data_IF_059825089630
#
_entry.id   IF_059825089630
#
_cell.length_a   1.000
_cell.length_b   1.000
_cell.length_c   1.000
_cell.angle_alpha   90.00
_cell.angle_beta   90.00
_cell.angle_gamma   90.00
#
_symmetry.space_group_name_H-M   'P 1'
#
loop_
_entity.id
_entity.type
_entity.pdbx_description
1 polymer ?
#
# COMPACT_ATOMS: atom_id res chain seq x y z
N UNK A 1 2.34 0.51 -8.09
CA UNK A 1 1.59 0.48 -6.63
C UNK A 1 2.69 -0.42 -6.00
N UNK A 2 3.91 -0.69 -5.36
CA UNK A 2 4.66 -1.76 -4.35
C UNK A 2 4.28 -1.35 -3.00
N UNK A 3 4.72 -2.96 -2.42
CA UNK A 3 4.54 -3.13 -0.93
C UNK A 3 5.89 -2.30 -0.05
N UNK A 4 5.45 -1.80 0.83
CA UNK A 4 6.62 -1.33 1.52
C UNK A 4 6.85 -3.11 2.61
N UNK A 5 7.84 -4.02 2.14
CA UNK A 5 8.24 -5.10 2.99
C UNK A 5 8.10 -4.81 4.40
N UNK A 6 8.97 -3.79 4.77
CA UNK A 6 9.46 -3.74 6.00
C UNK A 6 8.47 -3.52 7.04
N UNK A 7 7.39 -2.35 6.76
CA UNK A 7 6.57 -1.78 6.60
C UNK A 7 5.14 -2.76 7.11
N UNK A 8 5.30 -3.56 5.97
CA UNK A 8 4.38 -4.66 6.45
C UNK A 8 4.50 -6.04 7.35
N UNK A 9 5.99 -6.14 7.37
CA UNK A 9 6.48 -7.08 7.96
C UNK A 9 5.93 -6.00 9.71
N UNK A 10 6.30 -5.45 10.10
CA UNK A 10 6.06 -4.47 11.34
C UNK A 10 4.55 -4.92 12.04
N UNK A 11 3.63 -4.80 10.76
CA UNK A 11 2.13 -4.65 11.01
C UNK A 11 1.83 -5.93 11.10
N UNK A 12 2.61 -6.38 10.12
CA UNK A 12 2.20 -8.27 10.35
C UNK A 12 2.72 -8.52 11.88
N UNK A 13 3.72 -8.48 12.37
CA UNK A 13 3.74 -9.11 13.93
C UNK A 13 2.96 -8.34 14.97
N UNK A 14 2.42 -6.81 14.46
CA UNK A 14 1.96 -5.93 15.66
C UNK A 14 0.10 -6.38 15.67
N UNK A 15 -0.33 -6.37 14.54
CA UNK A 15 -1.53 -6.85 14.05
C UNK A 15 -2.13 -7.91 14.14
N UNK A 16 -1.08 -9.06 13.44
CA UNK A 16 -1.52 -10.62 13.74
C UNK A 16 -0.51 -11.45 14.26
N UNK A 17 0.14 -11.17 15.23
CA UNK A 17 1.07 -11.75 16.12
C UNK A 17 2.13 -12.47 15.11
N UNK A 18 2.41 -12.27 14.19
CA UNK A 18 3.38 -13.05 12.97
C UNK A 18 2.39 -14.37 12.78
N UNK A 19 0.95 -14.17 12.61
CA UNK A 19 0.21 -15.58 12.15
C UNK A 19 0.11 -15.33 10.75
N UNK A 20 0.25 -16.30 10.07
CA UNK A 20 0.04 -16.11 8.33
C UNK A 20 -1.44 -16.53 8.17
N UNK A 21 -1.92 -17.22 8.98
CA UNK A 21 -3.19 -17.84 8.62
C UNK A 21 -4.30 -16.78 9.28
N UNK A 22 -3.89 -15.76 10.24
CA UNK A 22 -5.10 -14.75 10.79
C UNK A 22 -4.92 -13.71 9.86
N UNK A 23 -3.35 -13.24 9.34
CA UNK A 23 -3.49 -12.63 8.40
C UNK A 23 -3.86 -12.85 6.55
N UNK A 24 -4.16 -13.88 6.34
CA UNK A 24 -4.63 -14.95 5.45
C UNK A 24 -6.10 -15.05 5.40
N UNK A 25 -6.88 -15.05 6.44
CA UNK A 25 -8.52 -14.83 6.82
C UNK A 25 -8.81 -13.39 6.75
N UNK A 26 -7.76 -12.29 7.06
CA UNK A 26 -8.14 -11.05 7.38
C UNK A 26 -8.11 -10.64 5.82
N UNK A 27 -7.28 -10.99 5.08
CA UNK A 27 -6.66 -10.43 3.64
C UNK A 27 -7.81 -11.11 3.06
N UNK A 28 -8.33 -12.47 3.12
CA UNK A 28 -9.15 -13.06 2.05
C UNK A 28 -8.09 -13.89 1.02
N UNK A 29 -6.87 -13.67 1.79
CA UNK A 29 -5.80 -14.73 0.89
C UNK A 29 -5.33 -16.27 1.26
N UNK A 30 -4.56 -16.96 0.30
CA UNK A 30 -3.76 -17.86 0.88
C UNK A 30 -2.91 -17.65 1.97
N UNK A 31 -2.75 -18.11 2.62
CA UNK A 31 -1.34 -18.20 3.65
C UNK A 31 0.16 -18.38 2.68
N UNK A 32 0.35 -19.01 1.99
CA UNK A 32 1.30 -19.60 1.12
C UNK A 32 1.85 -18.19 0.34
N UNK A 33 0.64 -17.39 -0.02
CA UNK A 33 0.83 -16.11 -0.80
C UNK A 33 1.29 -15.13 0.49
N UNK A 34 0.90 -14.98 1.67
CA UNK A 34 1.66 -14.31 2.67
C UNK A 34 3.26 -14.66 3.26
N UNK A 35 3.24 -16.13 3.21
CA UNK A 35 4.10 -16.42 3.50
C UNK A 35 4.92 -16.14 1.89
N UNK A 36 5.17 -15.87 0.69
CA UNK A 36 5.73 -15.44 -0.41
C UNK A 36 6.46 -14.20 -0.26
N UNK A 37 5.24 -13.04 0.64
CA UNK A 37 5.50 -11.85 0.05
C UNK A 37 6.51 -11.62 1.70
N UNK A 38 6.32 -12.19 2.78
CA UNK A 38 7.00 -11.69 3.76
C UNK A 38 8.07 -12.27 4.04
N UNK A 39 8.48 -13.56 3.62
CA UNK A 39 9.55 -14.46 3.73
C UNK A 39 10.09 -14.96 2.29
N UNK A 40 9.77 -14.58 1.34
CA UNK A 40 9.96 -14.33 -0.11
C UNK A 40 10.60 -12.98 -0.68
N UNK A 41 11.07 -13.23 -1.58
CA UNK A 41 11.51 -12.74 -2.91
C UNK A 41 10.30 -11.96 -3.86
N UNK A 42 9.23 -12.25 -3.59
CA UNK A 42 8.01 -12.05 -3.99
C UNK A 42 7.51 -10.70 -3.77
N UNK A 43 7.09 -10.09 -5.13
CA UNK A 43 6.53 -8.79 -5.41
C UNK A 43 5.11 -8.90 -4.80
N UNK A 44 4.31 -8.14 -3.80
CA UNK A 44 2.98 -8.34 -3.96
C UNK A 44 2.55 -7.38 -5.09
N UNK A 45 1.58 -8.86 -5.69
CA UNK A 45 0.78 -7.87 -6.73
C UNK A 45 -0.16 -6.69 -6.48
N UNK A 46 -1.00 -6.52 -7.67
CA UNK A 46 -1.94 -5.78 -7.44
C UNK A 46 -3.17 -5.70 -6.75
N UNK A 47 -3.76 -7.17 -6.75
CA UNK A 47 -4.80 -7.85 -6.32
C UNK A 47 -4.36 -8.44 -4.50
N UNK A 48 -3.34 -8.28 -4.04
CA UNK A 48 -2.66 -8.65 -2.59
C UNK A 48 -3.02 -7.24 -2.25
N UNK A 49 -2.28 -6.25 -3.14
CA UNK A 49 -2.30 -4.61 -2.15
C UNK A 49 -4.12 -4.13 -2.07
N UNK A 50 -5.21 -4.29 -3.27
CA UNK A 50 -6.30 -4.18 -3.13
C UNK A 50 -7.09 -4.79 -2.09
N UNK A 51 -6.87 -5.69 -1.81
CA UNK A 51 -7.56 -6.18 -0.69
C UNK A 51 -6.73 -5.86 1.05
N UNK A 52 -5.47 -4.77 0.93
CA UNK A 52 -4.55 -4.88 2.01
C UNK A 52 -5.30 -3.37 2.46
N UNK A 53 -5.31 -2.64 1.06
CA UNK A 53 -6.44 -1.38 1.66
C UNK A 53 -7.46 -1.79 1.83
N UNK A 54 -8.48 -2.11 1.35
CA UNK A 54 -9.89 -2.49 1.81
C UNK A 54 -9.72 -3.08 3.34
N UNK A 55 -9.06 -4.09 3.65
CA UNK A 55 -8.47 -4.26 5.18
C UNK A 55 -8.31 -3.32 5.75
N UNK A 56 -7.38 -2.30 5.02
CA UNK A 56 -6.76 -1.34 6.39
C UNK A 56 -7.95 -0.42 6.17
N UNK A 57 -8.94 0.29 5.50
CA UNK A 57 -10.06 1.09 5.39
C UNK A 57 -11.11 0.46 6.12
N UNK A 58 -11.47 -0.52 6.55
CA UNK A 58 -12.14 -1.15 6.82
C UNK A 58 -12.08 -1.11 8.30
N UNK A 59 -10.51 -1.05 8.84
CA UNK A 59 -10.25 -1.22 10.36
C UNK A 59 -9.73 0.30 10.55
N UNK A 60 -10.24 1.36 9.65
CA UNK A 60 -8.95 2.67 10.26
C UNK A 60 -7.84 2.58 10.08
N UNK A 61 -6.68 1.81 9.75
CA UNK A 61 -5.55 1.84 9.60
C UNK A 61 -5.04 2.44 8.60
N UNK A 62 -4.28 3.34 9.10
CA UNK A 62 -3.44 4.14 7.96
C UNK A 62 -2.39 3.55 6.95
N UNK A 63 -2.75 3.28 5.61
CA UNK A 63 -2.16 2.26 4.77
C UNK A 63 -1.28 2.83 3.87
N UNK A 64 -0.96 4.37 3.44
CA UNK A 64 0.18 5.14 3.16
C UNK A 64 1.66 4.54 3.58
N UNK A 65 1.39 4.24 4.56
CA UNK A 65 3.16 4.01 4.87
C UNK A 65 3.35 2.28 4.45
N UNK A 66 2.17 1.64 4.33
CA UNK A 66 2.30 0.06 3.70
C UNK A 66 2.52 0.16 2.38
N UNK A 67 1.48 0.86 1.69
CA UNK A 67 2.06 1.32 0.16
C UNK A 67 2.66 2.20 -0.39
N UNK A 68 3.79 1.91 -1.11
CA UNK A 68 4.19 3.71 -2.01
C UNK A 68 3.70 2.83 -3.76
N UNK A 69 3.68 4.24 -4.16
CA UNK A 69 3.26 4.49 -5.79
C UNK A 69 4.78 4.80 -5.92
N UNK A 70 5.33 3.72 -6.90
CA UNK A 70 6.34 4.65 -7.62
C UNK A 70 6.43 5.51 -8.05
N UNK A 71 6.94 6.79 -7.71
CA UNK A 71 6.70 7.90 -8.22
C UNK A 71 6.83 8.38 -9.86
N UNK A 72 5.94 8.06 -10.34
CA UNK A 72 5.87 8.48 -11.91
C UNK A 72 4.81 9.30 -12.22
N UNK A 73 5.08 10.29 -11.60
CA UNK A 73 4.66 11.71 -12.25
C UNK A 73 5.75 12.81 -12.34
N UNK A 74 6.44 12.45 -13.36
CA UNK A 74 6.97 13.66 -14.17
C UNK A 74 6.61 14.47 -14.53
N UNK A 75 5.59 15.95 -14.12
CA UNK A 75 5.19 16.56 -14.68
C UNK A 75 3.64 16.51 -15.22
N UNK A 76 2.75 16.81 -14.78
CA UNK A 76 1.23 17.60 -15.34
C UNK A 76 0.76 18.79 -14.13
N UNK A 77 1.66 19.61 -13.68
CA UNK A 77 1.52 20.53 -13.47
C UNK A 77 2.32 21.98 -13.36
N UNK A 78 2.60 21.96 -14.95
CA UNK A 78 2.81 23.70 -15.48
C UNK A 78 1.44 24.02 -15.89
N UNK A 79 0.67 24.54 -15.62
CA UNK A 79 -0.46 25.63 -15.83
C UNK A 79 0.40 26.88 -14.89
N UNK A 80 1.61 27.53 -15.42
CA UNK A 80 1.73 29.55 -14.62
C UNK A 80 0.75 29.35 -14.15
N UNK A 81 0.56 29.91 -13.13
CA UNK A 81 -0.67 31.13 -12.05
C UNK A 81 -0.80 32.73 -13.47
N UNK A 82 -2.20 32.00 -13.99
CA UNK A 82 -2.95 33.04 -14.21
C UNK A 82 -2.82 34.08 -13.52
N UNK A 83 -1.60 35.28 -13.39
CA UNK A 83 -2.06 36.58 -13.25
C UNK A 83 -3.01 37.39 -13.59
N UNK A 84 -3.17 37.89 -12.62
CA UNK A 84 -4.68 39.00 -12.80
C UNK A 84 -4.04 39.92 -13.42
N UNK A 85 -4.95 40.74 -14.17
CA UNK A 85 -5.42 42.07 -13.82
C UNK A 85 -4.54 42.85 -14.63
N UNK A 86 -4.16 43.40 -15.59
CA UNK A 86 -4.16 44.99 -15.61
C UNK A 86 -4.57 45.37 -16.92
N UNK A 87 -5.81 46.23 -17.15
CA UNK A 87 -6.04 47.35 -17.34
C UNK A 87 -5.24 47.83 -18.47
N UNK A 88 -5.97 48.90 -19.32
CA UNK A 88 -5.34 49.52 -21.00
C UNK A 88 -6.57 49.57 -21.52
#
# INVERSE_FOLDING_TARGET
>A
MELNKENFKKFFIEHFEGNYNKTARALNVSPAQVYRIIKGNSKAGAKFLGKLIAYCKANNIDYDKLIFLPILLTACNTTPPHEGREAG
#
